data_IF_707280041289
#
_entry.id   IF_707280041289
#
_cell.length_a   1.000
_cell.length_b   1.000
_cell.length_c   1.000
_cell.angle_alpha   90.00
_cell.angle_beta   90.00
_cell.angle_gamma   90.00
#
_symmetry.space_group_name_H-M   'P 1'
#
loop_
_entity.id
_entity.type
_entity.pdbx_description
1 polymer ?
#
# COMPACT_ATOMS: atom_id res chain seq x y z
N UNK A 1 7.59 -4.03 8.80
CA UNK A 1 9.51 -4.35 8.87
C UNK A 1 9.85 -2.23 8.91
N UNK A 2 9.82 -1.89 8.13
CA UNK A 2 10.16 -0.37 7.74
C UNK A 2 8.39 0.26 7.89
N UNK A 3 8.44 1.66 8.32
CA UNK A 3 7.30 3.05 7.53
C UNK A 3 8.15 3.92 7.50
N UNK A 4 7.06 4.82 6.89
CA UNK A 4 7.63 6.38 6.84
C UNK A 4 6.06 7.32 6.85
N UNK A 5 5.88 8.68 6.77
CA UNK A 5 5.22 9.39 6.74
C UNK A 5 5.44 10.24 5.57
N UNK A 6 4.49 10.76 4.96
CA UNK A 6 4.52 11.97 3.68
C UNK A 6 4.11 13.02 4.51
N UNK A 7 4.87 14.16 4.50
CA UNK A 7 4.91 15.44 5.26
C UNK A 7 4.21 16.37 4.23
N UNK A 8 3.05 17.10 4.51
CA UNK A 8 2.60 18.23 3.61
C UNK A 8 3.22 19.68 3.58
N UNK A 9 4.23 19.44 2.34
CA UNK A 9 5.72 20.38 2.40
C UNK A 9 5.43 20.62 0.64
N UNK A 10 6.09 21.75 -0.17
CA UNK A 10 6.56 21.92 -1.40
C UNK A 10 8.04 20.77 -1.60
N UNK A 11 8.68 20.48 -0.57
CA UNK A 11 9.70 19.89 -1.50
C UNK A 11 9.19 18.29 -0.88
N UNK A 12 9.58 16.79 -1.58
CA UNK A 12 9.19 15.72 -1.48
C UNK A 12 9.80 15.41 -0.16
N UNK A 13 9.18 15.03 1.11
CA UNK A 13 9.74 14.77 2.61
C UNK A 13 9.12 13.77 2.98
N UNK A 14 9.73 12.98 3.79
CA UNK A 14 9.36 11.88 4.39
C UNK A 14 9.80 12.19 6.00
N UNK A 15 9.26 11.35 6.94
CA UNK A 15 9.93 11.46 8.11
C UNK A 15 9.94 9.61 8.57
N UNK A 16 10.76 9.21 8.79
CA UNK A 16 11.88 7.53 9.13
C UNK A 16 11.49 7.24 10.62
N UNK A 17 11.05 6.69 11.48
CA UNK A 17 10.16 5.85 11.00
C UNK A 17 8.91 6.56 10.51
N UNK A 18 8.08 7.63 10.93
CA UNK A 18 7.36 8.02 10.94
C UNK A 18 6.28 7.13 12.16
N UNK A 19 5.04 7.64 12.16
CA UNK A 19 3.84 6.89 13.28
C UNK A 19 2.29 6.75 12.36
N UNK A 20 1.52 6.28 12.29
CA UNK A 20 0.38 6.30 12.03
C UNK A 20 -0.38 7.31 12.91
N UNK A 21 -1.44 7.64 12.36
CA UNK A 21 -2.17 8.83 13.41
C UNK A 21 -2.94 7.74 14.54
N UNK A 22 -3.04 8.12 15.88
CA UNK A 22 -3.75 7.74 16.81
C UNK A 22 -5.51 7.34 16.74
N UNK A 23 -6.03 6.35 16.91
CA UNK A 23 -7.18 6.48 16.95
C UNK A 23 -7.75 7.32 18.06
N UNK A 24 -8.60 8.46 17.96
CA UNK A 24 -9.06 9.21 18.73
C UNK A 24 -10.09 9.75 18.82
N UNK A 25 -11.63 8.82 18.84
CA UNK A 25 -12.89 9.22 18.42
C UNK A 25 -13.19 10.16 18.93
N UNK A 26 -13.95 11.17 18.43
CA UNK A 26 -15.45 11.87 19.59
C UNK A 26 -15.88 11.80 20.04
N UNK A 27 -16.21 11.99 20.94
CA UNK A 27 -16.98 11.54 22.09
C UNK A 27 -18.55 11.78 21.98
N UNK A 28 -18.84 13.09 21.07
CA UNK A 28 -20.23 13.37 20.25
C UNK A 28 -20.19 13.36 18.63
N UNK A 29 -20.81 12.80 18.13
CA UNK A 29 -20.62 12.82 17.16
C UNK A 29 -21.06 14.22 16.27
N UNK A 30 -20.48 14.88 15.77
CA UNK A 30 -20.67 16.27 15.19
C UNK A 30 -21.25 16.03 14.04
N UNK A 31 -21.97 16.39 13.41
CA UNK A 31 -22.50 16.29 11.32
C UNK A 31 -20.97 17.01 11.28
N UNK A 32 -20.45 16.01 10.05
CA UNK A 32 -19.28 16.30 9.57
C UNK A 32 -19.39 17.05 8.24
N UNK A 33 -18.44 17.90 7.63
CA UNK A 33 -18.83 18.15 6.27
C UNK A 33 -18.36 17.43 5.15
N UNK A 34 -19.17 17.13 4.26
CA UNK A 34 -18.65 16.23 2.71
C UNK A 34 -16.98 16.64 2.43
N UNK A 35 -16.33 15.64 2.29
CA UNK A 35 -14.90 15.55 1.76
C UNK A 35 -14.95 16.46 0.23
N UNK A 36 -14.44 17.63 0.74
CA UNK A 36 -13.99 19.10 -0.55
C UNK A 36 -12.87 19.35 -0.85
N UNK A 37 -11.76 18.96 -1.70
CA UNK A 37 -10.58 19.36 -2.01
C UNK A 37 -9.96 18.18 -3.18
N UNK A 38 -8.39 18.40 -3.97
CA UNK A 38 -7.62 17.38 -4.29
C UNK A 38 -7.34 16.30 -3.49
N UNK A 39 -7.62 15.01 -4.25
CA UNK A 39 -7.23 13.66 -3.25
C UNK A 39 -6.81 13.18 -4.24
N UNK A 40 -5.40 12.78 -4.32
CA UNK A 40 -4.69 12.15 -5.18
C UNK A 40 -4.85 11.14 -5.17
N UNK A 41 -4.88 9.60 -5.93
CA UNK A 41 -5.04 8.06 -6.37
C UNK A 41 -3.90 7.30 -5.76
N UNK A 42 -2.34 8.03 -5.86
CA UNK A 42 -1.39 7.85 -5.50
C UNK A 42 -0.60 8.05 -5.11
N UNK A 43 -0.50 8.95 -3.53
CA UNK A 43 -0.10 9.88 -2.93
C UNK A 43 1.33 10.24 -2.75
N UNK A 44 2.26 8.37 -3.14
CA UNK A 44 3.76 8.67 -3.78
C UNK A 44 3.78 8.90 -4.81
N UNK A 45 3.00 8.89 -6.10
CA UNK A 45 3.38 9.31 -7.45
C UNK A 45 3.01 11.00 -7.25
N UNK A 46 2.28 11.46 -6.69
CA UNK A 46 1.75 12.69 -6.61
C UNK A 46 2.98 13.71 -6.48
N UNK A 47 3.07 12.66 -4.94
CA UNK A 47 4.62 13.85 -4.28
C UNK A 47 6.03 13.52 -5.00
N UNK A 48 6.10 12.38 -5.16
CA UNK A 48 7.58 12.33 -6.17
C UNK A 48 7.45 11.64 -7.34
N UNK A 49 6.90 11.72 -8.14
CA UNK A 49 6.29 11.48 -9.95
C UNK A 49 7.30 10.54 -10.25
N UNK A 50 8.82 11.12 -10.54
CA UNK A 50 9.89 10.52 -10.92
C UNK A 50 10.34 8.94 -10.68
N UNK A 51 10.47 8.88 -9.40
CA UNK A 51 10.24 7.52 -8.62
C UNK A 51 9.65 7.55 -7.36
N UNK A 52 8.33 7.01 -7.60
CA UNK A 52 7.66 6.71 -6.43
C UNK A 52 7.46 5.52 -5.23
N UNK A 53 8.99 4.64 -5.82
CA UNK A 53 9.34 3.64 -4.36
C UNK A 53 10.26 4.21 -3.96
N UNK A 54 11.20 5.17 -4.10
CA UNK A 54 11.93 6.07 -3.72
C UNK A 54 12.13 5.79 -1.88
N UNK A 55 11.01 6.32 -1.64
CA UNK A 55 10.36 6.88 -0.20
C UNK A 55 10.67 5.02 1.17
N UNK A 56 10.04 4.21 0.17
CA UNK A 56 10.00 2.70 0.62
C UNK A 56 11.04 2.30 1.25
N UNK A 57 12.03 2.43 -0.72
CA UNK A 57 13.42 1.99 -0.42
C UNK A 57 14.42 2.49 0.69
N UNK A 58 14.46 3.83 0.68
CA UNK A 58 15.03 4.99 1.72
C UNK A 58 14.47 4.39 3.32
N UNK A 59 13.07 4.33 3.07
CA UNK A 59 12.92 3.79 4.91
C UNK A 59 12.79 2.54 5.39
N UNK A 60 13.23 1.63 3.95
CA UNK A 60 13.74 0.17 4.59
C UNK A 60 15.33 0.54 4.98
N UNK A 61 16.23 1.05 4.21
CA UNK A 61 17.65 1.12 4.22
C UNK A 61 18.37 2.15 5.53
N UNK A 62 17.35 3.19 5.83
CA UNK A 62 17.77 3.87 6.86
C UNK A 62 17.15 3.12 8.75
N UNK A 63 16.30 1.89 8.31
CA UNK A 63 15.58 1.47 9.64
C UNK A 63 16.22 0.13 9.52
N UNK A 64 16.99 -0.41 8.30
CA UNK A 64 17.50 -1.69 8.39
C UNK A 64 18.69 -1.19 7.34
N UNK A 65 19.99 -0.90 8.25
CA UNK A 65 21.49 -0.75 7.34
C UNK A 65 21.89 -1.56 6.56
N UNK A 66 21.70 -2.70 7.36
CA UNK A 66 22.30 -4.39 7.13
C UNK A 66 21.40 -4.89 6.49
N UNK A 67 21.57 -5.87 5.29
CA UNK A 67 20.89 -6.54 4.84
C UNK A 67 19.83 -7.59 5.66
N UNK A 68 18.78 -8.02 5.20
CA UNK A 68 18.11 -9.25 5.44
C UNK A 68 18.90 -10.43 5.36
N UNK A 69 18.77 -11.52 6.12
CA UNK A 69 18.88 -12.77 6.21
C UNK A 69 18.49 -13.57 5.34
N UNK A 70 16.60 -12.89 4.99
CA UNK A 70 16.25 -14.25 3.79
C UNK A 70 16.07 -13.27 2.32
N UNK A 71 15.90 -14.66 1.43
CA UNK A 71 15.64 -14.02 0.22
C UNK A 71 14.85 -12.92 0.01
N UNK A 72 14.43 -11.91 -1.09
CA UNK A 72 13.88 -11.01 -1.01
C UNK A 72 13.80 -11.31 -2.81
N UNK A 73 12.14 -11.47 -3.30
CA UNK A 73 12.17 -11.77 -4.91
C UNK A 73 11.32 -10.40 -5.56
N UNK A 74 10.05 -9.86 -4.51
CA UNK A 74 8.97 -9.41 -4.99
C UNK A 74 9.32 -8.27 -3.96
N UNK A 75 9.47 -6.61 -4.61
CA UNK A 75 8.75 -5.50 -3.83
C UNK A 75 7.23 -4.86 -4.50
N UNK A 76 6.91 -4.93 -4.00
CA UNK A 76 4.95 -4.27 -4.47
C UNK A 76 4.56 -3.36 -3.38
N UNK A 77 3.23 -2.56 -3.88
CA UNK A 77 3.15 -2.54 -3.03
C UNK A 77 1.25 -2.98 -2.88
N UNK A 78 0.23 -2.46 -1.92
CA UNK A 78 -0.98 -2.97 -1.77
C UNK A 78 -2.08 -3.52 -3.28
N UNK A 79 -1.96 -1.93 -3.85
CA UNK A 79 -2.60 -1.86 -5.30
C UNK A 79 -1.88 -3.00 -5.60
N UNK A 80 -0.89 -3.01 -6.27
CA UNK A 80 -0.18 -4.03 -7.30
C UNK A 80 -0.15 -5.13 -7.04
N UNK A 81 -0.20 -5.66 -5.99
CA UNK A 81 -0.45 -7.18 -5.68
C UNK A 81 -2.37 -7.15 -5.84
N UNK A 82 -3.11 -6.13 -5.43
CA UNK A 82 -4.56 -6.04 -5.04
C UNK A 82 -4.85 -5.76 -6.51
N UNK A 83 -3.88 -5.52 -7.91
CA UNK A 83 -4.87 -5.66 -9.04
C UNK A 83 -4.82 -6.92 -9.84
N UNK A 84 -3.58 -7.89 -9.26
CA UNK A 84 -3.22 -9.28 -9.80
C UNK A 84 -3.79 -10.45 -8.79
N UNK A 85 -4.26 -10.32 -7.81
CA UNK A 85 -5.12 -10.81 -6.93
C UNK A 85 -6.61 -10.30 -7.27
N UNK A 86 -6.65 -9.18 -8.26
CA UNK A 86 -8.25 -9.18 -8.13
C UNK A 86 -8.42 -9.66 -9.73
N UNK A 87 -7.78 -9.91 -10.29
CA UNK A 87 -7.21 -10.76 -11.82
C UNK A 87 -7.88 -12.25 -11.50
N UNK A 88 -6.87 -12.44 -10.99
CA UNK A 88 -7.07 -13.97 -10.50
C UNK A 88 -8.33 -14.53 -10.04
N UNK A 89 -8.73 -13.82 -9.37
CA UNK A 89 -10.30 -13.87 -8.81
C UNK A 89 -11.40 -13.41 -9.67
N UNK A 90 -11.02 -13.28 -11.13
CA UNK A 90 -12.45 -13.07 -11.92
C UNK A 90 -12.77 -11.69 -12.01
N UNK A 91 -12.39 -10.82 -11.33
CA UNK A 91 -13.01 -9.37 -11.46
C UNK A 91 -12.04 -8.31 -13.06
N UNK A 92 -13.24 -8.09 -13.82
CA UNK A 92 -13.12 -7.37 -14.80
C UNK A 92 -12.24 -6.40 -15.08
N UNK A 93 -12.21 -5.29 -13.71
CA UNK A 93 -11.65 -4.37 -14.02
C UNK A 93 -10.14 -4.19 -14.66
N UNK A 94 -9.67 -3.06 -15.76
CA UNK A 94 -8.50 -2.63 -16.15
C UNK A 94 -7.64 -2.42 -15.42
N UNK A 95 -6.43 -2.83 -15.64
CA UNK A 95 -5.30 -1.85 -14.47
C UNK A 95 -4.05 -2.23 -15.34
N UNK A 96 -2.47 -1.14 -15.18
CA UNK A 96 -1.55 -1.37 -15.76
C UNK A 96 -0.83 -1.18 -14.34
N UNK A 97 0.26 -2.09 -14.97
CA UNK A 97 1.45 -1.48 -14.15
C UNK A 97 3.60 -1.51 -14.43
N UNK A 98 4.08 -1.28 -13.87
CA UNK A 98 5.19 -1.59 -14.30
C UNK A 98 6.37 -2.62 -13.55
N UNK A 99 6.82 -3.39 -14.21
CA UNK A 99 7.71 -4.46 -13.55
C UNK A 99 9.33 -3.54 -13.84
N UNK A 100 10.02 -3.73 -13.13
CA UNK A 100 11.55 -3.25 -12.89
C UNK A 100 12.68 -4.71 -12.16
N UNK A 101 13.66 -5.04 -12.39
CA UNK A 101 14.29 -6.04 -11.93
C UNK A 101 15.68 -4.99 -11.44
N UNK A 102 15.60 -4.61 -10.02
CA UNK A 102 17.23 -4.31 -9.45
C UNK A 102 17.61 -5.49 -8.64
N UNK A 103 18.68 -6.56 -9.12
CA UNK A 103 19.83 -7.09 -8.34
C UNK A 103 19.19 -8.20 -7.91
N UNK A 104 18.65 -8.77 -9.35
CA UNK A 104 17.19 -9.86 -9.19
C UNK A 104 16.02 -10.01 -8.67
N UNK A 105 16.19 -9.01 -8.00
CA UNK A 105 14.59 -8.65 -7.53
C UNK A 105 13.41 -7.90 -8.22
N UNK A 106 12.11 -8.40 -8.31
CA UNK A 106 11.44 -7.82 -9.01
C UNK A 106 10.22 -6.10 -8.55
N UNK A 107 10.31 -5.28 -8.70
CA UNK A 107 9.51 -3.79 -8.44
C UNK A 107 8.86 -3.95 -9.09
N UNK A 108 7.46 -4.40 -9.05
CA UNK A 108 6.20 -3.82 -9.22
C UNK A 108 5.72 -2.67 -8.59
N UNK A 109 5.82 -1.47 -9.83
CA UNK A 109 5.41 -0.29 -9.67
C UNK A 109 3.85 0.08 -10.43
N UNK A 110 2.72 0.82 -9.82
CA UNK A 110 1.81 1.44 -10.34
C UNK A 110 1.92 2.49 -11.28
N UNK A 111 0.79 2.03 -11.95
CA UNK A 111 1.00 3.16 -13.70
C UNK A 111 -0.50 3.19 -13.68
N UNK A 112 -0.72 4.57 -13.01
CA UNK A 112 -2.11 5.59 -13.26
C UNK A 112 -1.70 6.22 -14.30
N UNK A 113 -2.65 6.46 -14.74
CA UNK A 113 -2.43 7.56 -16.25
C UNK A 113 -1.68 8.86 -16.03
N UNK A 114 -2.10 9.71 -14.79
CA UNK A 114 -1.49 10.37 -14.28
C UNK A 114 -0.65 10.22 -13.24
N UNK A 115 0.40 10.60 -12.50
CA UNK A 115 0.98 11.12 -11.18
C UNK A 115 -0.37 11.81 -10.54
N UNK A 116 -0.55 12.96 -11.27
CA UNK A 116 -1.23 13.47 -10.10
C UNK A 116 -3.20 13.43 -10.27
N UNK A 117 -3.24 12.13 -10.61
CA UNK A 117 -4.55 11.39 -10.82
C UNK A 117 -5.52 11.88 -10.07
N UNK A 118 -6.30 12.38 -9.84
CA UNK A 118 -7.42 12.81 -8.76
C UNK A 118 -8.38 11.77 -8.97
N UNK A 119 -9.40 11.68 -7.41
CA UNK A 119 -11.00 11.07 -7.35
C UNK A 119 -11.54 11.79 -8.00
N UNK A 120 -12.17 11.72 -8.96
CA UNK A 120 -13.28 12.47 -9.45
C UNK A 120 -14.68 12.28 -8.91
N UNK A 121 -15.25 13.65 -8.53
CA UNK A 121 -16.76 13.49 -7.97
C UNK A 121 -16.66 13.27 -6.73
N UNK A 122 -15.27 13.84 -6.03
CA UNK A 122 -15.50 13.37 -4.28
C UNK A 122 -16.99 13.46 -3.60
N UNK A 123 -17.66 12.45 -2.95
CA UNK A 123 -18.69 12.22 -2.43
C UNK A 123 -18.15 10.96 -1.28
N UNK A 124 -19.32 11.78 -0.04
CA UNK A 124 -18.97 11.20 0.94
C UNK A 124 -17.65 11.40 2.02
N UNK A 125 -16.77 10.72 3.24
CA UNK A 125 -16.39 11.29 4.51
C UNK A 125 -15.29 10.52 4.78
N UNK A 126 -14.75 10.11 3.37
CA UNK A 126 -13.42 9.00 3.76
C UNK A 126 -12.38 9.78 3.91
N UNK A 127 -12.29 11.06 3.96
CA UNK A 127 -11.12 11.91 4.57
C UNK A 127 -11.26 12.82 5.94
N UNK A 128 -12.59 13.38 5.72
CA UNK A 128 -13.44 14.01 6.68
C UNK A 128 -13.33 13.30 8.35
N UNK A 129 -13.93 12.00 8.08
CA UNK A 129 -13.97 11.34 8.66
C UNK A 129 -12.64 10.62 10.25
N UNK A 130 -11.76 9.83 9.01
CA UNK A 130 -10.45 10.08 9.88
C UNK A 130 -9.64 11.45 10.44
N UNK A 131 -9.93 12.46 9.92
CA UNK A 131 -9.18 13.73 10.46
C UNK A 131 -9.67 14.40 11.80
N UNK A 132 -11.21 13.84 11.49
CA UNK A 132 -12.11 14.02 13.16
C UNK A 132 -11.86 12.80 14.30
N UNK A 133 -11.27 11.71 13.89
CA UNK A 133 -11.47 10.31 14.68
C UNK A 133 -9.88 10.31 15.07
N UNK A 134 -8.57 10.70 14.41
CA UNK A 134 -7.52 10.14 14.60
C UNK A 134 -6.86 11.37 15.05
N UNK A 135 -5.53 11.08 15.99
CA UNK A 135 -4.53 12.35 15.72
C UNK A 135 -3.26 12.17 15.58
N UNK A 136 -2.64 12.50 14.77
CA UNK A 136 -1.01 12.66 14.64
C UNK A 136 -0.26 13.14 15.85
N UNK A 137 0.76 12.03 16.67
CA UNK A 137 1.28 12.39 17.56
C UNK A 137 1.97 13.74 17.32
N UNK A 138 2.87 14.30 18.03
CA UNK A 138 3.89 15.48 17.78
C UNK A 138 5.22 15.71 17.01
N UNK A 139 5.40 14.16 17.30
CA UNK A 139 6.94 13.64 16.67
C UNK A 139 6.38 13.71 14.90
N UNK A 140 5.40 13.36 14.49
CA UNK A 140 4.92 13.20 13.07
C UNK A 140 4.01 14.60 12.89
N UNK A 141 4.36 15.90 13.64
CA UNK A 141 3.23 16.78 12.71
C UNK A 141 3.14 17.56 11.86
N UNK A 142 2.47 17.58 11.00
CA UNK A 142 2.12 18.27 9.40
C UNK A 142 2.38 16.88 8.37
N UNK A 143 2.22 15.85 9.00
CA UNK A 143 2.12 14.32 7.86
C UNK A 143 0.55 14.26 7.02
N UNK A 144 0.65 13.53 6.20
CA UNK A 144 -0.44 13.78 5.21
C UNK A 144 -0.85 11.91 5.35
N UNK A 145 -0.01 11.30 5.28
CA UNK A 145 -0.11 9.66 4.96
C UNK A 145 0.84 8.52 5.96
N UNK A 146 0.46 7.90 6.21
CA UNK A 146 1.44 6.78 6.86
C UNK A 146 1.42 5.75 5.93
N UNK A 147 2.58 5.15 5.34
CA UNK A 147 3.22 4.08 4.24
C UNK A 147 3.83 3.34 5.56
N UNK A 148 3.66 1.83 5.29
CA UNK A 148 4.33 0.67 6.09
C UNK A 148 4.79 -0.14 5.09
N UNK A 149 5.50 -0.87 5.61
CA UNK A 149 6.21 -1.56 4.77
C UNK A 149 5.90 -2.92 5.20
N UNK A 150 5.74 -3.89 5.40
CA UNK A 150 6.01 -4.97 5.56
C UNK A 150 6.73 -6.44 4.64
N UNK A 151 7.10 -6.65 4.90
CA UNK A 151 7.96 -8.39 4.87
C UNK A 151 7.38 -9.97 5.52
N UNK A 152 6.88 -10.72 4.01
CA UNK A 152 6.28 -11.70 4.79
C UNK A 152 6.93 -12.65 3.10
N UNK A 153 6.33 -13.77 3.55
CA UNK A 153 6.38 -14.98 2.78
C UNK A 153 5.35 -15.70 2.06
N UNK A 154 5.30 -15.52 0.56
CA UNK A 154 4.13 -16.29 -0.27
C UNK A 154 4.22 -17.06 -1.41
N UNK A 155 3.69 -18.00 -1.19
CA UNK A 155 4.17 -18.90 -2.41
C UNK A 155 5.49 -19.13 -2.86
N UNK A 156 6.04 -19.04 -1.60
CA UNK A 156 7.64 -19.55 -1.33
C UNK A 156 8.56 -18.37 -2.09
N UNK A 157 7.99 -17.29 -2.42
CA UNK A 157 8.53 -15.81 -2.67
C UNK A 157 9.09 -15.23 -1.49
N UNK A 158 9.96 -14.41 -1.20
CA UNK A 158 9.94 -13.33 -0.06
C UNK A 158 9.59 -12.00 -1.19
N UNK A 159 8.52 -12.01 -0.14
CA UNK A 159 8.15 -10.11 -0.84
C UNK A 159 7.88 -9.28 0.56
N UNK A 160 8.44 -7.97 0.08
CA UNK A 160 8.12 -6.62 0.73
C UNK A 160 7.15 -5.92 0.08
N UNK A 161 6.53 -5.30 1.03
CA UNK A 161 4.82 -5.17 0.63
C UNK A 161 4.44 -3.62 1.15
N UNK A 162 4.34 -2.59 0.49
CA UNK A 162 4.00 -1.17 1.09
C UNK A 162 2.68 -0.75 1.19
N UNK A 163 2.03 -0.79 1.90
CA UNK A 163 0.90 -0.11 1.85
C UNK A 163 0.42 1.13 2.79
N UNK A 164 -0.34 1.58 2.84
CA UNK A 164 -1.15 3.07 3.95
C UNK A 164 -2.32 2.68 4.73
N UNK A 165 -1.57 2.75 6.13
CA UNK A 165 -2.32 2.40 7.07
C UNK A 165 -3.16 3.50 7.47
N UNK A 166 -4.08 3.45 7.95
CA UNK A 166 -4.86 4.77 8.36
C UNK A 166 -4.76 5.31 9.51
N UNK A 167 -4.21 3.78 10.58
CA UNK A 167 -4.35 4.52 11.97
C UNK A 167 -3.85 3.98 12.80
N UNK A 168 -3.88 3.80 14.51
CA UNK A 168 -3.77 2.44 14.97
C UNK A 168 -4.26 2.70 16.57
N UNK A 169 -4.91 1.90 17.20
CA UNK A 169 -5.34 1.70 17.98
C UNK A 169 -4.66 1.69 19.75
N UNK A 170 -4.44 2.43 20.40
CA UNK A 170 -3.24 2.49 21.62
C UNK A 170 -3.35 1.19 22.29
N UNK A 171 -4.86 1.04 22.93
CA UNK A 171 -5.11 -0.43 23.73
C UNK A 171 -4.02 -1.42 22.91
N UNK A 172 -4.04 -1.11 21.70
CA UNK A 172 -3.23 -2.54 21.32
C UNK A 172 -1.58 -2.42 21.30
N UNK A 173 -1.60 -1.34 21.68
CA UNK A 173 0.24 -1.26 21.98
C UNK A 173 -0.15 -2.05 23.37
N UNK A 174 0.84 -2.93 23.47
CA UNK A 174 1.47 -3.99 25.02
C UNK A 174 1.43 -2.87 25.84
N UNK A 175 0.72 -3.53 26.49
CA UNK A 175 0.57 -2.68 28.32
C UNK A 175 2.04 -2.50 28.99
N UNK A 176 3.00 -2.88 28.20
CA UNK A 176 4.27 -2.95 29.04
C UNK A 176 5.87 -1.69 28.19
N UNK A 177 5.07 -0.69 27.96
CA UNK A 177 6.03 0.06 27.99
C UNK A 177 6.03 1.09 29.51
N UNK A 178 6.30 0.79 30.35
CA UNK A 178 6.57 1.54 31.51
C UNK A 178 7.17 2.75 30.40
N UNK A 179 6.12 3.95 30.91
CA UNK A 179 6.78 5.33 30.45
C UNK A 179 8.08 5.82 31.43
N UNK A 180 9.10 4.96 30.81
CA UNK A 180 10.18 6.31 31.61
C UNK A 180 10.38 7.29 31.52
N UNK A 181 10.20 8.02 32.60
CA UNK A 181 9.78 9.62 32.76
C UNK A 181 11.52 10.16 31.84
N UNK A 182 11.30 10.54 30.73
CA UNK A 182 11.79 11.47 30.22
C UNK A 182 11.49 12.55 29.94
N UNK A 183 12.94 13.32 31.58
CA UNK A 183 12.98 14.44 31.85
C UNK A 183 13.48 15.59 30.94
N UNK A 184 12.28 16.67 31.23
CA UNK A 184 12.61 17.69 30.79
C UNK A 184 12.03 18.46 29.82
N UNK A 185 11.23 19.53 29.09
CA UNK A 185 10.92 20.48 28.68
C UNK A 185 11.95 21.37 28.44
N UNK A 186 12.54 21.37 26.55
CA UNK A 186 13.22 22.32 26.10
C UNK A 186 11.87 23.22 25.69
N UNK A 187 11.86 24.20 26.11
CA UNK A 187 11.19 24.76 25.72
C UNK A 187 11.88 25.24 24.11
N UNK A 188 11.06 25.06 23.15
CA UNK A 188 11.31 26.49 21.97
C UNK A 188 10.72 27.74 21.76
N UNK A 189 12.12 27.93 21.27
CA UNK A 189 12.01 29.68 21.56
C UNK A 189 10.90 30.02 20.24
N UNK A 190 10.70 31.75 20.99
CA UNK A 190 9.20 31.94 20.23
C UNK A 190 9.92 32.69 19.04
N UNK A 191 11.12 32.34 18.89
CA UNK A 191 11.88 33.11 17.44
C UNK A 191 11.28 32.10 16.04
N UNK A 192 11.45 30.75 16.71
CA UNK A 192 11.18 29.45 15.69
C UNK A 192 9.59 29.37 15.20
N UNK A 193 9.12 29.94 16.19
CA UNK A 193 7.04 29.51 15.49
C UNK A 193 7.33 30.72 14.84
N UNK A 194 7.80 32.30 14.97
CA UNK A 194 7.61 33.26 14.05
C UNK A 194 8.12 32.68 12.66
N UNK A 195 9.54 32.30 12.47
CA UNK A 195 9.80 32.05 11.49
C UNK A 195 8.58 31.01 10.24
N UNK A 196 8.14 30.54 11.29
CA UNK A 196 6.99 29.27 10.44
C UNK A 196 5.81 29.61 10.18
N UNK A 197 5.54 31.16 10.43
CA UNK A 197 4.23 31.72 10.26
C UNK A 197 4.08 33.12 8.99
N UNK A 198 5.39 32.62 8.34
CA UNK A 198 5.81 34.13 7.51
C UNK A 198 5.85 33.51 5.84
N UNK A 199 4.64 32.53 5.60
CA UNK A 199 4.20 32.67 4.40
C UNK A 199 3.11 31.42 4.17
N UNK A 200 1.83 32.29 4.62
CA UNK A 200 0.73 31.37 4.28
C UNK A 200 -0.39 32.44 3.08
N UNK A 201 0.03 32.57 2.46
CA UNK A 201 -0.89 32.62 0.97
C UNK A 201 -1.19 31.14 0.61
N UNK A 202 -2.91 30.93 0.93
CA UNK A 202 -3.46 29.64 0.92
C UNK A 202 -3.29 29.17 -1.31
N UNK A 203 -2.76 28.78 -1.15
CA UNK A 203 -2.62 28.19 -2.90
C UNK A 203 -2.09 26.49 -3.29
N UNK A 204 -2.73 25.93 -2.91
CA UNK A 204 -2.44 24.61 -3.38
C UNK A 204 -0.25 24.27 -4.09
N UNK A 205 0.30 24.08 -2.43
CA UNK A 205 1.78 23.60 -3.26
C UNK A 205 1.67 23.13 -3.98
N UNK A 206 1.87 23.52 -5.23
CA UNK A 206 2.51 22.36 -6.20
C UNK A 206 3.98 22.19 -5.73
N UNK A 207 4.29 20.75 -5.71
CA UNK A 207 5.82 20.54 -5.37
C UNK A 207 6.62 20.56 -6.78
N UNK A 208 7.71 21.04 -6.44
CA UNK A 208 8.97 21.28 -7.15
C UNK A 208 9.62 19.71 -7.67
N UNK A 209 9.28 19.35 -8.47
CA UNK A 209 9.74 18.49 -9.13
C UNK A 209 10.75 18.06 -9.65
N UNK A 210 12.05 19.40 -9.24
CA UNK A 210 13.23 19.32 -9.69
C UNK A 210 14.31 18.78 -8.25
N UNK A 211 13.38 19.06 -7.25
CA UNK A 211 14.29 18.49 -5.38
C UNK A 211 14.42 17.02 -5.03
N UNK A 212 15.24 16.58 -4.97
CA UNK A 212 15.48 15.41 -4.46
C UNK A 212 14.63 15.34 -3.14
N UNK A 213 14.36 14.38 -2.56
CA UNK A 213 13.63 13.30 -1.30
C UNK A 213 14.48 13.66 -0.35
N UNK A 214 13.85 14.40 0.51
CA UNK A 214 14.16 14.78 1.83
C UNK A 214 13.64 13.49 3.19
N UNK A 215 14.66 13.35 3.56
CA UNK A 215 14.38 12.32 4.56
C UNK A 215 14.91 12.76 6.18
N UNK A 216 13.72 12.44 7.19
CA UNK A 216 13.76 13.33 8.58
C UNK A 216 13.36 11.89 9.48
N UNK A 217 14.25 12.17 10.66
CA UNK A 217 13.54 11.11 12.05
C UNK A 217 12.79 11.31 12.69
N UNK A 218 11.85 11.00 12.73
CA UNK A 218 10.55 10.91 13.79
C UNK A 218 9.70 9.92 13.72
N UNK A 219 8.75 9.86 14.71
CA UNK A 219 7.98 8.95 14.91
C UNK A 219 8.45 7.96 15.71
N UNK A 220 7.85 6.66 15.99
CA UNK A 220 7.94 5.53 16.56
C UNK A 220 7.50 4.09 15.76
N UNK A 221 7.45 3.16 16.02
CA UNK A 221 7.04 1.67 15.18
C UNK A 221 5.44 1.80 15.95
N UNK A 222 4.75 1.30 15.45
CA UNK A 222 3.41 0.84 15.37
C UNK A 222 3.70 -0.58 15.58
N UNK A 223 3.50 -1.50 16.31
CA UNK A 223 3.06 -2.79 16.31
C UNK A 223 2.04 -3.00 14.97
N UNK A 224 2.48 -4.19 14.17
CA UNK A 224 1.22 -4.71 13.06
C UNK A 224 -0.28 -4.70 13.59
N UNK A 225 0.03 -5.78 14.91
CA UNK A 225 -1.28 -5.81 15.65
C UNK A 225 -2.06 -5.00 15.77
N UNK A 226 -1.10 -3.27 16.19
CA UNK A 226 -2.62 -2.45 16.62
C UNK A 226 -2.88 -0.89 15.43
N UNK A 227 -2.02 -1.43 14.32
CA UNK A 227 -2.99 -0.97 13.18
C UNK A 227 -3.89 -1.48 12.49
N UNK A 228 -5.27 -0.58 12.18
CA UNK A 228 -5.97 -0.58 11.45
C UNK A 228 -6.30 0.08 10.08
N UNK A 229 -7.46 -0.43 9.22
CA UNK A 229 -7.70 0.05 8.35
C UNK A 229 -9.71 0.76 8.69
N UNK A 230 -9.64 1.87 8.01
CA UNK A 230 -11.17 2.20 8.17
C UNK A 230 -11.59 2.74 6.82
N UNK A 231 -12.81 2.34 6.87
CA UNK A 231 -13.97 2.22 6.07
C UNK A 231 -15.03 3.15 6.07
N UNK A 232 -15.94 4.14 5.51
CA UNK A 232 -16.94 4.62 5.84
C UNK A 232 -17.88 4.34 4.47
N UNK A 233 -19.51 4.17 5.17
CA UNK A 233 -20.52 3.61 4.34
C UNK A 233 -21.93 4.47 4.74
N UNK A 234 -22.44 5.27 3.91
CA UNK A 234 -23.61 5.11 4.31
C UNK A 234 -24.52 4.67 5.01
N UNK A 235 -25.70 4.59 5.79
CA UNK A 235 -26.47 4.07 6.63
C UNK A 235 -26.90 2.94 5.88
N UNK A 236 -27.73 3.39 4.48
CA UNK A 236 -28.04 2.56 3.60
C UNK A 236 -27.53 1.34 3.29
N UNK A 237 -26.26 1.42 3.58
CA UNK A 237 -25.32 0.09 3.53
C UNK A 237 -25.50 -0.91 4.29
N UNK A 238 -26.27 -0.99 5.63
CA UNK A 238 -25.93 -1.37 6.65
C UNK A 238 -27.18 -2.96 6.23
N UNK A 239 -26.36 -4.07 6.40
CA UNK A 239 -26.90 -5.22 6.27
C UNK A 239 -25.95 -5.89 5.04
N UNK A 240 -24.90 -4.97 3.81
CA UNK A 240 -24.24 -5.44 2.94
C UNK A 240 -23.27 -6.31 3.68
N UNK A 241 -22.65 -6.99 2.85
CA UNK A 241 -21.07 -7.73 3.66
C UNK A 241 -19.94 -6.42 3.07
N UNK A 242 -19.78 -5.34 3.87
CA UNK A 242 -18.68 -4.83 3.55
C UNK A 242 -17.48 -5.45 4.24
N UNK A 243 -17.51 -5.80 5.02
CA UNK A 243 -16.03 -6.54 5.71
C UNK A 243 -15.92 -7.45 4.68
N UNK A 244 -16.32 -8.69 3.96
CA UNK A 244 -16.25 -9.32 2.67
C UNK A 244 -15.59 -8.67 1.71
N UNK A 245 -15.92 -7.58 0.98
CA UNK A 245 -15.46 -6.51 0.18
C UNK A 245 -13.80 -6.30 0.72
N UNK A 246 -13.87 -5.88 1.73
CA UNK A 246 -12.06 -5.73 1.97
C UNK A 246 -11.35 -6.35 2.48
N UNK A 247 -12.00 -7.74 2.71
CA UNK A 247 -11.03 -8.75 3.27
C UNK A 247 -9.77 -8.81 2.42
N UNK A 248 -10.12 -9.05 1.38
CA UNK A 248 -9.10 -9.03 0.18
C UNK A 248 -7.64 -8.46 0.74
N UNK A 249 -8.22 -6.86 0.45
CA UNK A 249 -7.38 -5.84 0.90
C UNK A 249 -6.24 -5.86 2.29
N UNK A 250 -7.36 -6.49 3.36
CA UNK A 250 -6.41 -6.87 4.25
C UNK A 250 -5.68 -8.06 4.71
N UNK A 251 -5.89 -9.01 3.68
CA UNK A 251 -5.02 -9.76 4.24
C UNK A 251 -3.55 -9.59 2.84
N UNK A 252 -3.64 -8.71 1.38
CA UNK A 252 -2.54 -8.25 0.95
C UNK A 252 -1.76 -6.97 2.41
N UNK A 253 -2.19 -6.52 3.00
CA UNK A 253 -1.52 -5.49 3.91
C UNK A 253 -1.78 -5.97 5.66
N UNK A 254 -2.13 -7.17 5.63
CA UNK A 254 -1.87 -8.20 6.85
C UNK A 254 -2.13 -7.40 8.14
N UNK A 255 -3.61 -6.32 7.78
CA UNK A 255 -3.77 -5.76 8.87
C UNK A 255 -5.20 -6.25 9.58
N UNK A 256 -4.86 -6.25 11.04
CA UNK A 256 -5.92 -7.51 11.52
C UNK A 256 -7.12 -6.35 12.66
N UNK A 257 -7.34 -5.13 11.60
CA UNK A 257 -7.94 -4.11 12.40
C UNK A 257 -9.06 -3.48 11.61
N UNK A 258 -10.42 -3.56 11.50
CA UNK A 258 -11.61 -2.76 10.90
C UNK A 258 -12.12 -1.89 11.47
N UNK A 259 -12.01 -0.52 11.32
CA UNK A 259 -12.84 0.39 11.46
C UNK A 259 -14.20 0.08 10.77
N UNK A 260 -14.89 0.15 11.13
CA UNK A 260 -15.83 0.75 10.04
C UNK A 260 -17.14 1.63 10.24
N UNK A 261 -17.37 2.87 10.01
CA UNK A 261 -18.27 4.15 10.58
C UNK A 261 -19.34 4.16 8.97
N UNK A 262 -20.88 4.37 10.09
CA UNK A 262 -21.71 4.13 9.23
C UNK A 262 -22.19 5.73 9.17
N UNK A 263 -22.90 6.54 8.33
CA UNK A 263 -22.88 8.10 8.35
C UNK A 263 -24.88 8.43 7.84
N UNK A 264 -25.28 8.86 8.18
CA UNK A 264 -26.39 9.14 7.55
C UNK A 264 -26.69 10.76 7.13
N UNK A 265 -25.90 11.26 6.29
CA UNK A 265 -25.68 12.80 5.96
C UNK A 265 -24.31 13.43 6.92
N UNK A 266 -23.44 12.67 7.19
CA UNK A 266 -22.10 13.12 7.75
C UNK A 266 -22.01 13.31 8.80
N UNK A 267 -23.55 12.47 9.58
CA UNK A 267 -23.34 12.26 11.45
C UNK A 267 -23.33 10.89 11.49
N UNK A 268 -22.37 10.46 12.42
CA UNK A 268 -21.82 8.90 12.65
C UNK A 268 -21.77 8.37 13.72
N UNK A 269 -23.64 7.73 13.68
CA UNK A 269 -23.84 6.94 15.24
C UNK A 269 -23.49 5.51 15.59
N UNK A 270 -22.67 5.06 14.44
CA UNK A 270 -22.46 3.56 14.47
C UNK A 270 -20.93 3.59 14.18
N UNK A 271 -20.36 3.61 14.63
CA UNK A 271 -18.86 3.36 14.76
C UNK A 271 -18.42 1.89 15.41
N UNK A 272 -18.05 0.83 14.65
CA UNK A 272 -17.47 -0.40 14.92
C UNK A 272 -16.08 -0.77 14.36
N UNK A 273 -15.21 -0.77 16.30
CA UNK A 273 -13.89 -1.15 15.90
C UNK A 273 -13.61 -2.89 16.16
N UNK A 274 -13.10 -3.18 14.90
CA UNK A 274 -13.22 -4.82 14.92
C UNK A 274 -11.86 -5.32 14.98
N UNK A 275 -11.22 -6.28 15.72
CA UNK A 275 -10.21 -7.03 15.36
C UNK A 275 -10.60 -8.53 14.07
N UNK A 276 -10.71 -8.39 12.84
CA UNK A 276 -10.89 -9.29 11.83
C UNK A 276 -9.85 -10.29 11.69
N UNK A 277 -9.08 -10.69 12.19
CA UNK A 277 -7.36 -11.19 12.32
C UNK A 277 -8.75 -12.93 11.66
N UNK A 278 -9.63 -13.65 12.63
CA UNK A 278 -10.25 -14.60 11.99
C UNK A 278 -10.53 -14.35 11.08
N UNK A 279 -11.99 -14.05 10.83
CA UNK A 279 -12.12 -13.46 9.13
C UNK A 279 -11.23 -13.11 8.05
N UNK A 280 -9.92 -12.91 8.37
CA UNK A 280 -9.09 -13.22 7.23
C UNK A 280 -8.54 -14.12 7.17
N UNK A 281 -7.93 -14.85 7.99
CA UNK A 281 -7.64 -16.32 7.53
C UNK A 281 -8.85 -17.47 7.47
N UNK A 282 -9.99 -16.90 7.75
CA UNK A 282 -10.91 -18.15 7.06
C UNK A 282 -11.60 -17.60 5.43
N UNK A 283 -11.03 -16.47 4.82
CA UNK A 283 -11.03 -15.98 4.07
C UNK A 283 -9.65 -16.53 3.16
N UNK A 284 -8.60 -16.68 3.64
CA UNK A 284 -7.20 -17.03 2.86
C UNK A 284 -7.61 -18.51 2.75
N UNK A 285 -8.34 -19.15 3.54
CA UNK A 285 -8.53 -20.97 3.27
C UNK A 285 -9.88 -20.95 2.27
N UNK A 286 -10.51 -19.86 2.51
CA UNK A 286 -11.53 -20.43 1.22
C UNK A 286 -11.31 -19.65 -0.41
N UNK A 287 -10.38 -18.93 -0.03
CA UNK A 287 -9.55 -18.58 -1.91
C UNK A 287 -8.21 -19.64 -2.04
N UNK A 288 -8.12 -20.28 -1.43
CA UNK A 288 -6.84 -21.50 -1.46
C UNK A 288 -5.99 -21.96 -2.72
N UNK A 289 -7.18 -21.28 -3.63
CA UNK A 289 -7.04 -21.82 -5.15
C UNK A 289 -7.06 -20.72 -5.54
N UNK A 290 -7.42 -19.62 -5.90
CA UNK A 290 -6.72 -18.70 -5.90
C UNK A 290 -5.49 -17.88 -6.02
N UNK A 291 -5.60 -17.84 -4.63
CA UNK A 291 -4.05 -17.50 -3.91
C UNK A 291 -2.98 -18.30 -4.90
N UNK A 292 -2.95 -19.61 -4.81
CA UNK A 292 -2.25 -20.57 -5.94
C UNK A 292 -1.78 -19.99 -7.02
N UNK A 293 -3.11 -19.86 -7.82
CA UNK A 293 -3.46 -19.28 -8.96
C UNK A 293 -2.04 -18.01 -8.66
N UNK A 294 -2.62 -16.91 -7.68
CA UNK A 294 -1.80 -15.61 -7.74
C UNK A 294 -0.07 -15.86 -7.21
N UNK A 295 0.14 -17.10 -7.21
CA UNK A 295 1.55 -17.39 -6.41
C UNK A 295 2.27 -18.13 -7.94
N UNK A 296 1.42 -18.85 -8.49
CA UNK A 296 2.09 -18.99 -9.99
C UNK A 296 2.09 -17.61 -11.10
N UNK A 297 1.35 -16.79 -10.80
CA UNK A 297 1.01 -15.59 -11.72
C UNK A 297 2.43 -15.12 -11.16
N UNK A 298 2.70 -14.85 -10.15
CA UNK A 298 3.98 -14.21 -9.61
C UNK A 298 5.23 -15.00 -10.12
N UNK A 299 5.51 -16.08 -9.70
CA UNK A 299 6.57 -17.03 -9.87
C UNK A 299 6.55 -16.86 -11.84
N UNK A 300 5.96 -16.65 -12.56
CA UNK A 300 5.45 -16.19 -13.88
C UNK A 300 6.22 -14.82 -14.13
N UNK A 301 5.97 -13.88 -13.64
CA UNK A 301 6.37 -12.33 -13.87
C UNK A 301 7.24 -12.53 -13.20
N UNK A 302 7.95 -12.63 -12.60
CA UNK A 302 9.50 -12.73 -11.87
C UNK A 302 10.28 -13.56 -12.73
N UNK A 303 9.96 -14.51 -12.89
CA UNK A 303 10.68 -15.47 -13.91
C UNK A 303 10.44 -14.78 -15.48
N UNK A 304 9.73 -14.22 -15.65
CA UNK A 304 9.77 -13.48 -17.33
C UNK A 304 10.92 -11.79 -17.16
N UNK A 305 10.77 -11.51 -15.75
CA UNK A 305 11.24 -9.83 -15.83
C UNK A 305 12.48 -10.34 -15.66
N UNK A 306 12.87 -11.82 -14.97
CA UNK A 306 14.74 -11.64 -14.62
C UNK A 306 14.88 -12.12 -16.02
N UNK A 307 14.49 -12.39 -16.96
CA UNK A 307 14.82 -13.49 -18.26
C UNK A 307 15.45 -12.54 -18.75
N UNK A 308 14.55 -11.33 -19.54
CA UNK A 308 14.89 -10.19 -20.17
C UNK A 308 16.08 -9.40 -20.27
N UNK A 309 16.77 -9.14 -21.29
CA UNK A 309 17.54 -8.32 -20.89
C UNK A 309 17.36 -7.18 -20.76
N UNK A 310 16.49 -6.38 -21.94
CA UNK A 310 16.12 -5.08 -20.64
C UNK A 310 15.74 -4.62 -18.65
N UNK A 311 15.59 -5.89 -18.51
CA UNK A 311 15.14 -6.13 -17.02
C UNK A 311 13.95 -5.70 -16.74
N UNK A 312 12.87 -4.76 -17.65
CA UNK A 312 11.98 -3.97 -17.38
C UNK A 312 10.46 -4.46 -18.28
N UNK A 313 9.42 -4.41 -17.71
CA UNK A 313 8.51 -4.91 -17.98
C UNK A 313 7.19 -3.76 -18.02
N UNK A 314 6.26 -3.86 -18.79
CA UNK A 314 4.56 -3.37 -18.96
C UNK A 314 4.09 -4.43 -18.74
N UNK A 315 2.69 -4.50 -17.64
CA UNK A 315 2.01 -5.56 -17.46
C UNK A 315 0.62 -4.73 -17.49
N UNK A 316 -0.48 -5.17 -18.23
CA UNK A 316 -1.98 -4.99 -18.41
C UNK A 316 -2.88 -5.86 -18.87
N UNK A 317 -3.85 -5.18 -18.35
CA UNK A 317 -4.92 -6.18 -18.41
C UNK A 317 -5.66 -5.09 -19.28
N UNK A 318 -6.69 -5.19 -20.28
CA UNK A 318 -7.61 -4.43 -21.06
C UNK A 318 -8.80 -5.20 -21.36
N UNK A 319 -8.81 -6.40 -21.50
CA UNK A 319 -9.86 -7.57 -22.02
C UNK A 319 -10.00 -8.53 -21.07
N UNK A 320 -11.17 -8.89 -20.74
CA UNK A 320 -11.14 -9.74 -20.00
C UNK A 320 -10.76 -11.00 -19.88
N UNK A 321 -9.65 -11.77 -20.59
CA UNK A 321 -9.75 -12.80 -20.71
C UNK A 321 -7.76 -12.85 -20.62
N UNK A 322 -7.67 -11.75 -21.02
CA UNK A 322 -5.75 -12.00 -21.04
C UNK A 322 -5.07 -10.86 -19.99
N UNK A 323 -4.14 -10.97 -19.72
CA UNK A 323 -2.91 -10.43 -18.73
C UNK A 323 -1.72 -10.84 -19.57
N UNK A 324 -1.44 -9.31 -19.79
CA UNK A 324 -0.41 -9.18 -21.08
C UNK A 324 0.79 -8.88 -20.31
N UNK A 325 1.73 -9.29 -20.52
CA UNK A 325 3.49 -9.00 -20.92
C UNK A 325 4.10 -8.73 -21.46
N UNK A 326 4.31 -7.18 -21.84
CA UNK A 326 4.92 -6.25 -23.09
C UNK A 326 6.21 -5.90 -22.60
N UNK A 327 7.28 -5.39 -23.56
CA UNK A 327 8.27 -4.37 -23.72
C UNK A 327 7.43 -2.95 -23.04
N UNK A 328 8.58 -2.79 -21.96
CA UNK A 328 7.92 -1.25 -21.49
C UNK A 328 8.58 -0.36 -22.29
N UNK A 329 7.20 0.85 -22.47
CA UNK A 329 7.55 1.70 -23.51
C UNK A 329 8.65 2.21 -23.18
N UNK A 330 9.76 3.02 -23.66
CA UNK A 330 10.99 3.75 -23.93
C UNK A 330 10.56 5.10 -23.36
N UNK A 331 11.73 6.05 -22.40
CA UNK A 331 11.72 6.95 -22.24
C UNK A 331 10.94 7.11 -20.53
N UNK A 332 10.66 5.92 -19.68
CA UNK A 332 9.99 6.08 -18.83
C UNK A 332 11.00 6.40 -17.41
N UNK A 333 10.96 6.67 -16.84
CA UNK A 333 11.66 6.92 -15.53
C UNK A 333 11.85 5.55 -14.60
N UNK A 334 13.29 5.39 -14.02
CA UNK A 334 13.96 4.06 -13.75
C UNK A 334 12.71 4.06 -12.09
N UNK A 335 12.73 2.83 -11.39
CA UNK A 335 12.26 2.94 -10.15
C UNK A 335 12.71 3.46 -9.42
N UNK A 336 13.95 3.94 -9.20
CA UNK A 336 14.82 4.62 -8.18
C UNK A 336 15.89 5.18 -9.46
N UNK A 337 16.07 6.32 -8.35
CA UNK A 337 17.45 7.05 -9.11
C UNK A 337 18.59 6.79 -9.07
N UNK A 338 19.58 6.65 -10.02
CA UNK A 338 21.04 6.16 -10.04
C UNK A 338 21.66 5.88 -9.37
N UNK A 339 21.63 6.22 -7.94
CA UNK A 339 22.01 6.37 -6.88
C UNK A 339 22.08 5.27 -5.62
N UNK A 340 20.47 5.55 -5.12
CA UNK A 340 19.73 5.08 -4.90
C UNK A 340 19.62 3.39 -4.93
N UNK A 341 19.24 3.24 -6.54
CA UNK A 341 19.61 1.91 -6.82
C UNK A 341 20.66 1.06 -6.47
N UNK A 342 21.79 1.74 -7.01
CA UNK A 342 23.42 1.36 -6.61
C UNK A 342 22.98 0.65 -5.48
N UNK A 343 22.46 1.88 -4.41
CA UNK A 343 22.85 1.31 -3.26
C UNK A 343 21.78 0.44 -2.22
N UNK A 344 20.52 0.19 -3.20
CA UNK A 344 19.69 -0.66 -2.68
C UNK A 344 20.12 -1.90 -3.20
N UNK A 345 20.54 -2.05 -4.52
CA UNK A 345 21.28 -3.30 -5.25
C UNK A 345 22.11 -3.80 -4.42
N UNK A 346 23.23 -3.02 -3.81
CA UNK A 346 24.22 -3.97 -3.02
C UNK A 346 23.36 -4.05 -2.14
N UNK A 347 22.61 -3.59 -0.86
CA UNK A 347 21.40 -3.45 0.01
C UNK A 347 21.03 -5.12 -0.37
N UNK A 348 20.10 -5.42 -1.57
CA UNK A 348 19.86 -6.49 -2.11
C UNK A 348 20.63 -7.85 -2.01
N UNK A 349 21.71 -7.28 -2.53
CA UNK A 349 23.03 -8.69 -2.63
C UNK A 349 23.43 -8.93 -1.53
N UNK A 350 24.08 -8.33 -0.71
CA UNK A 350 24.28 -8.65 0.42
C UNK A 350 23.35 -10.09 1.79
N UNK A 351 22.10 -9.46 1.00
CA UNK A 351 21.14 -10.47 2.02
C UNK A 351 21.45 -11.82 1.67
N UNK A 352 21.71 -11.94 0.28
CA UNK A 352 21.59 -13.30 -0.41
C UNK A 352 23.34 -14.11 -0.38
N UNK A 353 24.24 -13.50 0.23
CA UNK A 353 25.48 -13.96 1.23
C UNK A 353 25.37 -14.64 2.32
N UNK A 354 24.48 -14.24 2.93
CA UNK A 354 24.23 -14.54 4.39
C UNK A 354 23.78 -15.95 4.47
N UNK A 355 22.98 -16.56 3.53
CA UNK A 355 22.00 -17.96 3.47
C UNK A 355 23.25 -18.97 2.96
N UNK A 356 23.80 -18.88 2.51
CA UNK A 356 25.33 -19.59 1.97
C UNK A 356 25.93 -21.18 3.06
N UNK A 357 26.25 -20.70 4.07
CA UNK A 357 27.19 -21.41 4.77
C UNK A 357 26.64 -22.59 5.94
N UNK A 358 25.15 -23.16 5.71
CA UNK A 358 24.82 -24.06 7.06
C UNK A 358 23.64 -25.05 6.72
N UNK A 359 24.03 -25.58 5.54
CA UNK A 359 22.63 -26.81 5.49
C UNK A 359 23.40 -28.05 4.40
N UNK A 360 24.29 -28.76 5.36
CA UNK A 360 24.56 -30.00 4.87
C UNK A 360 22.90 -31.19 4.84
N UNK A 361 22.54 -30.91 3.24
CA UNK A 361 21.46 -32.29 2.68
C UNK A 361 22.20 -33.77 3.69
N UNK A 362 21.37 -33.89 4.63
CA UNK A 362 20.87 -35.15 5.00
C UNK A 362 19.82 -35.68 4.46
N UNK A 363 20.29 -36.64 3.07
CA UNK A 363 19.44 -37.58 2.24
C UNK A 363 18.92 -38.36 3.37
N UNK A 364 17.47 -38.65 3.32
CA UNK A 364 16.79 -40.05 3.91
C UNK A 364 15.64 -39.65 3.04
N UNK A 365 15.47 -41.15 2.17
CA UNK A 365 14.58 -41.57 1.44
C UNK A 365 13.39 -42.16 2.10
N UNK A 366 12.48 -42.04 1.43
CA UNK A 366 11.10 -42.82 2.02
C UNK A 366 9.85 -42.68 1.44
N UNK A 367 9.28 -43.75 0.23
CA UNK A 367 8.66 -44.25 -0.78
C UNK A 367 7.19 -43.88 -0.25
N UNK A 368 6.12 -43.58 -1.17
CA UNK A 368 4.60 -44.33 -0.51
C UNK A 368 3.78 -43.90 -0.51
N UNK A 369 2.29 -43.31 -1.51
CA UNK A 369 1.42 -44.07 -1.61
C UNK A 369 0.10 -43.00 -1.42
N UNK A 370 -0.67 -42.63 -2.65
CA UNK A 370 -2.34 -42.61 -3.31
C UNK A 370 -2.75 -42.51 -1.77
N UNK A 371 -4.06 -41.65 -2.11
CA UNK A 371 -5.28 -42.46 -1.97
C UNK A 371 -6.05 -41.12 -2.74
N UNK A 372 -6.94 -41.60 -3.74
CA UNK A 372 -7.94 -41.24 -4.52
C UNK A 372 -9.37 -40.73 -3.47
N UNK A 373 -9.91 -39.64 -4.05
CA UNK A 373 -11.66 -39.50 -3.81
C UNK A 373 -11.73 -38.76 -4.42
N UNK A 374 -13.02 -39.08 -5.54
CA UNK A 374 -13.66 -38.73 -5.81
C UNK A 374 -14.59 -37.22 -6.07
N UNK A 375 -14.81 -36.85 -7.26
CA UNK A 375 -15.80 -35.30 -7.69
C UNK A 375 -17.04 -35.78 -7.25
N UNK A 376 -18.18 -35.06 -6.34
CA UNK A 376 -19.64 -35.04 -6.28
C UNK A 376 -19.77 -33.50 -6.50
N UNK A 377 -20.81 -33.07 -7.53
CA UNK A 377 -21.28 -32.21 -8.08
C UNK A 377 -22.57 -31.73 -7.07
N UNK A 378 -22.83 -30.42 -6.49
CA UNK A 378 -24.24 -29.69 -6.85
C UNK A 378 -24.24 -29.03 -5.61
N UNK A 379 -24.54 -27.43 -6.29
CA UNK A 379 -25.23 -26.38 -5.83
C UNK A 379 -24.72 -25.01 -6.44
N UNK A 380 -26.06 -24.80 -7.19
CA UNK A 380 -26.12 -23.78 -8.13
C UNK A 380 -26.48 -22.43 -7.19
N UNK A 381 -25.31 -21.77 -6.68
CA UNK A 381 -25.25 -19.99 -5.90
C UNK A 381 -25.27 -18.73 -6.71
N UNK A 382 -26.02 -18.53 -7.32
CA UNK A 382 -26.21 -17.00 -8.17
C UNK A 382 -24.66 -16.04 -7.37
N UNK A 383 -23.91 -16.01 -7.15
CA UNK A 383 -23.02 -14.73 -6.84
C UNK A 383 -22.91 -13.78 -7.45
N UNK A 384 -23.42 -12.55 -7.12
CA UNK A 384 -23.63 -11.14 -8.09
C UNK A 384 -22.09 -10.68 -7.50
N UNK A 385 -21.71 -10.53 -8.62
CA UNK A 385 -20.09 -9.70 -8.46
C UNK A 385 -20.21 -8.64 -7.52
N UNK A 386 -19.39 -8.59 -6.52
CA UNK A 386 -19.43 -7.33 -5.49
C UNK A 386 -17.71 -6.49 -6.40
N UNK A 387 -18.04 -5.43 -6.56
CA UNK A 387 -16.76 -4.61 -6.67
C UNK A 387 -16.03 -4.26 -5.92
N UNK A 388 -14.42 -5.13 -5.88
CA UNK A 388 -13.49 -4.68 -4.65
C UNK A 388 -12.61 -3.36 -5.08
N UNK A 389 -13.43 -2.39 -4.49
CA UNK A 389 -13.05 -0.99 -4.65
C UNK A 389 -11.30 -1.07 -3.73
N UNK A 390 -10.83 -0.80 -3.99
CA UNK A 390 -9.23 -0.40 -3.30
C UNK A 390 -9.40 0.82 -3.30
N UNK A 391 -9.87 1.37 -1.83
CA UNK A 391 -10.46 2.85 -1.46
C UNK A 391 -9.55 3.91 -2.53
N UNK A 392 -10.81 4.20 -3.37
CA UNK A 392 -10.51 5.33 -3.85
C UNK A 392 -12.22 6.03 -4.82
N UNK A 393 -13.45 6.18 -3.64
CA UNK A 393 -14.09 6.60 -4.48
C UNK A 393 -15.42 5.88 -5.15
N UNK A 394 -16.73 6.17 -4.67
CA UNK A 394 -17.82 5.19 -5.48
C UNK A 394 -17.70 6.14 -6.40
N UNK A 395 -16.77 5.61 -7.95
CA UNK A 395 -17.78 5.93 -9.32
C UNK A 395 -17.71 5.10 -10.51
N UNK A 396 -18.75 5.16 -10.88
CA UNK A 396 -18.81 4.01 -11.97
C UNK A 396 -17.74 4.00 -12.93
N UNK A 397 -17.77 2.60 -13.69
CA UNK A 397 -17.77 2.06 -14.71
C UNK A 397 -17.00 2.67 -16.19
N UNK A 398 -16.31 3.47 -15.96
CA UNK A 398 -15.17 4.48 -16.78
C UNK A 398 -14.27 3.56 -17.51
N UNK A 399 -14.03 3.26 -18.78
CA UNK A 399 -12.95 3.43 -19.69
C UNK A 399 -12.06 4.17 -19.45
N UNK A 400 -10.96 3.77 -18.35
CA UNK A 400 -9.83 4.49 -17.95
C UNK A 400 -8.48 4.21 -18.78
N UNK A 401 -8.30 3.66 -20.10
CA UNK A 401 -7.23 3.30 -20.51
C UNK A 401 -7.32 3.93 -22.12
N UNK A 402 -7.43 5.32 -22.13
CA UNK A 402 -7.56 6.26 -23.42
C UNK A 402 -6.35 6.74 -23.76
N UNK A 403 -5.07 5.56 -24.21
CA UNK A 403 -4.04 6.10 -25.05
C UNK A 403 -4.09 5.24 -26.48
N UNK A 404 -4.57 5.82 -27.83
CA UNK A 404 -4.58 5.23 -28.74
C UNK A 404 -3.34 4.55 -29.30
N UNK A 405 -3.08 3.57 -30.21
CA UNK A 405 -1.74 3.31 -30.89
C UNK A 405 -0.67 4.28 -31.12
N UNK A 406 -1.71 5.52 -31.39
CA UNK A 406 -0.60 6.64 -31.34
C UNK A 406 0.23 7.74 -30.75
N UNK A 407 -0.79 7.94 -29.34
CA UNK A 407 -0.05 8.30 -28.18
C UNK A 407 1.36 7.95 -27.62
N UNK A 408 1.94 8.30 -28.03
CA UNK A 408 3.55 7.66 -27.49
C UNK A 408 3.89 8.07 -25.82
N UNK A 409 2.76 8.18 -25.35
CA UNK A 409 2.63 7.72 -23.31
C UNK A 409 3.50 9.25 -22.99
N UNK A 410 3.63 10.25 -23.50
CA UNK A 410 3.97 11.66 -23.29
C UNK A 410 3.81 11.69 -21.30
N UNK A 411 2.87 11.26 -20.96
CA UNK A 411 2.67 12.22 -19.86
C UNK A 411 1.57 13.41 -19.79
N UNK A 412 0.96 13.77 -20.78
CA UNK A 412 0.45 14.68 -21.46
C UNK A 412 -0.87 14.76 -22.04
N UNK A 413 -0.95 13.20 -22.30
CA UNK A 413 -2.27 13.00 -22.57
C UNK A 413 -3.35 13.33 -21.39
N UNK A 414 -4.11 15.40 -21.32
CA UNK A 414 -5.16 15.10 -20.63
C UNK A 414 -6.47 14.85 -21.41
N UNK A 415 -7.65 14.36 -20.64
CA UNK A 415 -8.86 14.13 -21.16
C UNK A 415 -8.99 15.51 -22.24
#
# INVERSE_FOLDING_TARGET
MASYNWLDRSNPSIVVPGAPPRWTPVAKPDKLREDSGVFYRDQNAARYPKHPMEPAVQAVMTMHPQPLEKQVDLVACGSTLGNLLRFVRGDERPFRMLAEVVDGVVHLIRRENSPRETIPNIHGYGHAFPDANTTWDGSVRGSESHQRILRYSFGGLGCIVRYEGDGYVEDKLESKISRGKHQSDKVCSVEEVIASLGDNEIKAKIPDVSTRLQVQAGGFMVPQSAVFDLKTRSSKRKGCDILGEELPRMWVSQIPNFVLAYHDHGVFNDIQVRDVSAEVRDWEKSMAKELSQLAALLHHIIGTARTRSEKKLEICRQTLDQLEIRAQTPGLPSVLGPDLRSRWGAWLAAGKQGVGNNEKFVDDGGDDKDDDVDFANGGSGDWKHSELEWSDGEDSGGDYTACSQDCSYCGRCSY
#
